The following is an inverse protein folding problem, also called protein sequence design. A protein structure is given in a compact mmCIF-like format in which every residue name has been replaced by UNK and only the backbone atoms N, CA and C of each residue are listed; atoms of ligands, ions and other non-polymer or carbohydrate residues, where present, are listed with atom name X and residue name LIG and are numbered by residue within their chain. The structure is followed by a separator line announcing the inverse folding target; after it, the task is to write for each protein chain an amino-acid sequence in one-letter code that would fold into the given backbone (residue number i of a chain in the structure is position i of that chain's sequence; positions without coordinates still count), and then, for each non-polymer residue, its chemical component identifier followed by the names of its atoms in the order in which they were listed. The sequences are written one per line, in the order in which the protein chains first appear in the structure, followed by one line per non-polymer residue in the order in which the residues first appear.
data_IF_732192694939
#
_entry.id   IF_732192694939
#
_cell.length_a   1.000
_cell.length_b   1.000
_cell.length_c   1.000
_cell.angle_alpha   90.00
_cell.angle_beta   90.00
_cell.angle_gamma   90.00
#
_symmetry.space_group_name_H-M   'P 1'
#
loop_
_entity.id
_entity.type
_entity.pdbx_description
1 polymer ?
#
# COMPACT_ATOMS: atom_id res chain seq x y z
N UNK A 1 -41.99 -13.22 -38.52
CA UNK A 1 -40.61 -13.68 -37.56
C UNK A 1 -40.44 -14.89 -36.86
N UNK A 2 -39.98 -16.01 -37.10
CA UNK A 2 -40.40 -17.33 -36.80
C UNK A 2 -40.11 -16.89 -34.94
N UNK A 3 -41.13 -17.72 -34.60
CA UNK A 3 -40.81 -17.79 -33.02
C UNK A 3 -39.71 -18.43 -32.27
N UNK A 4 -39.06 -18.94 -33.09
CA UNK A 4 -37.73 -20.33 -32.97
C UNK A 4 -35.96 -19.41 -33.04
N UNK A 5 -36.57 -17.94 -33.90
CA UNK A 5 -35.40 -16.84 -33.80
C UNK A 5 -36.08 -15.91 -32.73
N UNK A 6 -37.04 -15.56 -32.28
CA UNK A 6 -37.20 -14.54 -31.37
C UNK A 6 -36.78 -15.46 -29.96
N UNK A 7 -36.95 -16.53 -29.38
CA UNK A 7 -36.88 -17.45 -28.55
C UNK A 7 -35.27 -17.10 -28.44
N UNK A 8 -34.39 -18.39 -29.23
CA UNK A 8 -33.00 -17.65 -29.87
C UNK A 8 -32.43 -16.56 -29.18
N UNK A 9 -32.93 -15.46 -29.52
CA UNK A 9 -32.44 -13.69 -29.01
C UNK A 9 -32.72 -13.51 -27.69
N UNK A 10 -33.53 -14.05 -27.17
CA UNK A 10 -33.52 -13.53 -25.38
C UNK A 10 -32.59 -14.49 -24.82
N UNK A 11 -32.56 -15.81 -25.24
CA UNK A 11 -31.60 -16.66 -24.60
C UNK A 11 -29.84 -16.31 -24.30
N UNK A 12 -29.65 -15.88 -26.01
CA UNK A 12 -28.45 -15.07 -26.53
C UNK A 12 -28.17 -13.57 -25.48
N UNK A 13 -29.41 -12.32 -25.28
CA UNK A 13 -29.41 -11.29 -24.29
C UNK A 13 -29.46 -11.60 -22.76
N UNK A 14 -29.55 -13.00 -22.48
CA UNK A 14 -29.85 -13.04 -21.07
C UNK A 14 -28.41 -13.85 -20.37
N UNK A 15 -27.75 -14.45 -21.07
CA UNK A 15 -26.45 -14.75 -21.22
C UNK A 15 -25.19 -13.93 -21.60
N UNK A 16 -25.84 -12.84 -22.64
CA UNK A 16 -24.18 -11.90 -22.55
C UNK A 16 -25.02 -11.24 -21.15
N UNK A 17 -25.77 -10.78 -20.48
CA UNK A 17 -26.31 -10.09 -19.37
C UNK A 17 -25.31 -10.55 -18.19
N UNK A 18 -25.81 -12.31 -17.85
CA UNK A 18 -25.68 -12.54 -17.62
C UNK A 18 -23.81 -12.98 -17.00
N UNK A 19 -22.94 -12.83 -18.16
CA UNK A 19 -21.18 -12.95 -18.60
C UNK A 19 -21.69 -11.36 -17.83
N UNK A 20 -21.45 -10.19 -18.06
CA UNK A 20 -21.53 -8.68 -17.88
C UNK A 20 -21.78 -8.67 -16.29
N UNK A 21 -22.71 -9.63 -15.40
CA UNK A 21 -23.28 -8.94 -14.36
C UNK A 21 -21.84 -10.05 -13.39
N UNK A 22 -21.36 -11.33 -13.88
CA UNK A 22 -20.00 -11.82 -13.43
C UNK A 22 -19.16 -10.82 -13.34
N UNK A 23 -18.38 -10.40 -14.74
CA UNK A 23 -17.77 -9.13 -15.01
C UNK A 23 -17.63 -8.35 -13.68
N UNK A 24 -18.74 -7.82 -13.47
CA UNK A 24 -18.98 -6.71 -13.05
C UNK A 24 -18.87 -7.35 -11.23
N UNK A 25 -19.31 -8.38 -10.99
CA UNK A 25 -19.00 -8.85 -9.45
C UNK A 25 -17.28 -9.42 -9.04
N UNK A 26 -16.53 -9.60 -10.35
CA UNK A 26 -15.38 -10.34 -10.17
C UNK A 26 -14.62 -8.54 -9.98
N UNK A 27 -14.56 -7.66 -10.51
CA UNK A 27 -14.03 -6.58 -10.94
C UNK A 27 -14.27 -6.05 -9.66
N UNK A 28 -15.74 -6.04 -9.07
CA UNK A 28 -15.48 -5.90 -7.53
C UNK A 28 -15.15 -6.42 -6.43
N UNK A 29 -14.79 -7.59 -6.70
CA UNK A 29 -14.08 -7.91 -5.92
C UNK A 29 -12.89 -7.71 -5.83
N UNK A 30 -12.14 -7.41 -7.19
CA UNK A 30 -10.69 -7.52 -7.08
C UNK A 30 -10.23 -5.66 -6.67
N UNK A 31 -11.60 -5.02 -7.44
CA UNK A 31 -10.95 -3.59 -7.12
C UNK A 31 -11.16 -2.90 -6.01
N UNK A 32 -11.49 -3.42 -5.02
CA UNK A 32 -11.75 -3.34 -3.50
C UNK A 32 -10.64 -2.68 -2.70
N UNK A 33 -10.63 -2.50 -1.60
CA UNK A 33 -9.59 -2.17 -0.66
C UNK A 33 -9.62 -2.81 0.92
N UNK A 34 -8.79 -3.03 1.10
CA UNK A 34 -8.47 -3.64 2.94
C UNK A 34 -7.59 -3.32 3.51
N UNK A 35 -8.04 -2.72 5.07
CA UNK A 35 -6.76 -1.80 5.95
C UNK A 35 -5.42 -2.63 5.72
N UNK A 36 -4.44 -1.57 6.17
CA UNK A 36 -2.89 -2.66 6.24
C UNK A 36 -2.99 -3.14 7.66
N UNK A 37 -2.21 -3.93 7.49
CA UNK A 37 -2.72 -4.78 8.90
C UNK A 37 -1.99 -4.63 9.64
N UNK A 38 -2.34 -3.91 10.94
CA UNK A 38 -1.39 -3.43 11.95
C UNK A 38 -1.53 -3.75 13.15
N UNK A 39 -2.79 -4.85 13.56
CA UNK A 39 -2.98 -5.52 14.71
C UNK A 39 -1.59 -6.74 15.16
N UNK A 40 -1.46 -6.51 16.19
CA UNK A 40 -0.29 -7.77 17.00
C UNK A 40 0.71 -7.93 16.01
N UNK A 41 1.30 -6.82 15.72
CA UNK A 41 2.98 -6.35 14.81
C UNK A 41 3.25 -6.16 15.58
N UNK A 42 5.07 -6.24 14.98
CA UNK A 42 5.78 -5.23 15.40
C UNK A 42 6.66 -4.80 14.44
N UNK A 43 7.04 -3.87 14.83
CA UNK A 43 8.01 -3.22 13.49
C UNK A 43 9.47 -3.71 12.93
N UNK A 44 10.15 -4.16 12.93
CA UNK A 44 11.36 -4.81 12.61
C UNK A 44 12.17 -3.90 12.49
N UNK A 45 12.26 -2.86 11.26
CA UNK A 45 13.29 -1.98 10.72
C UNK A 45 12.56 -0.92 10.00
N UNK A 46 13.08 0.13 10.24
CA UNK A 46 12.65 1.66 9.63
C UNK A 46 14.06 1.80 8.40
N UNK A 47 13.31 2.23 7.57
CA UNK A 47 14.30 2.35 6.12
C UNK A 47 14.67 3.82 5.37
N UNK A 48 14.67 4.45 5.90
CA UNK A 48 14.77 6.24 5.05
C UNK A 48 15.74 6.36 4.10
N UNK A 49 15.60 6.86 2.90
CA UNK A 49 15.94 7.57 1.60
C UNK A 49 15.78 8.69 1.29
N UNK A 50 16.41 9.39 1.45
CA UNK A 50 16.51 11.36 1.08
C UNK A 50 17.37 11.18 -0.34
N UNK A 51 16.92 12.30 -1.10
CA UNK A 51 17.77 13.08 -1.75
C UNK A 51 17.11 14.53 -2.37
N UNK A 52 18.11 14.95 -2.15
CA UNK A 52 18.19 16.83 -2.17
C UNK A 52 19.27 17.31 -2.86
N UNK A 53 19.40 17.99 -3.74
CA UNK A 53 20.66 19.00 -4.11
C UNK A 53 21.42 18.24 -4.33
N UNK A 54 21.16 16.66 -4.89
CA UNK A 54 22.05 15.68 -5.55
C UNK A 54 22.53 15.14 -4.23
N UNK A 55 22.96 15.68 -2.85
CA UNK A 55 22.98 14.43 -1.93
C UNK A 55 22.03 13.64 -1.43
N UNK A 56 22.81 12.22 -1.45
CA UNK A 56 21.74 10.76 -1.29
C UNK A 56 22.21 10.90 0.18
N UNK A 57 21.07 10.56 1.28
CA UNK A 57 21.69 10.07 2.24
C UNK A 57 20.15 8.93 2.42
N UNK A 58 20.86 8.11 3.42
CA UNK A 58 20.41 6.60 4.14
C UNK A 58 20.66 6.74 5.51
N UNK A 59 19.22 6.49 6.19
CA UNK A 59 19.22 6.03 7.48
C UNK A 59 18.38 4.72 7.55
N UNK A 60 19.01 3.95 8.83
CA UNK A 60 17.91 2.84 9.27
C UNK A 60 18.19 2.87 11.00
N UNK A 61 17.03 2.31 11.31
CA UNK A 61 16.32 2.46 12.96
C UNK A 61 15.90 0.41 12.68
N UNK A 62 16.60 0.05 13.86
CA UNK A 62 15.90 -0.90 14.26
C UNK A 62 14.23 -1.12 14.77
N UNK A 63 13.78 -2.39 14.13
CA UNK A 63 12.64 -2.32 15.35
C UNK A 63 12.76 -2.56 16.95
N UNK A 64 14.24 -3.21 17.56
CA UNK A 64 14.14 -3.18 18.81
C UNK A 64 14.60 -1.67 19.54
N UNK A 65 14.99 -0.62 18.88
CA UNK A 65 15.41 0.46 19.32
C UNK A 65 14.11 1.16 19.39
N UNK A 66 13.35 1.17 18.97
CA UNK A 66 11.56 1.79 19.10
C UNK A 66 10.87 1.35 20.24
N UNK A 67 10.57 2.15 21.09
CA UNK A 67 10.11 2.49 22.25
C UNK A 67 8.42 2.18 21.62
N UNK A 68 7.84 1.35 22.66
CA UNK A 68 6.51 0.92 21.99
C UNK A 68 5.42 2.11 22.05
N UNK A 69 5.64 3.06 22.79
CA UNK A 69 5.13 4.60 22.38
C UNK A 69 5.14 5.13 20.80
N UNK A 70 6.48 4.84 20.09
CA UNK A 70 7.05 5.25 18.95
C UNK A 70 6.05 4.20 17.60
N UNK A 71 6.17 2.81 18.22
CA UNK A 71 5.87 1.69 17.37
C UNK A 71 4.01 1.89 17.25
N UNK A 72 3.50 2.51 18.39
CA UNK A 72 1.94 2.28 18.61
C UNK A 72 1.34 4.04 17.68
N UNK A 73 2.80 5.00 17.70
CA UNK A 73 2.41 6.15 16.85
C UNK A 73 2.01 5.97 15.45
N UNK A 74 3.46 5.01 15.09
CA UNK A 74 3.36 4.42 13.77
C UNK A 74 2.35 3.40 13.25
N UNK A 75 1.91 2.70 13.67
CA UNK A 75 0.72 2.28 13.42
C UNK A 75 -0.60 2.79 13.46
N UNK A 76 -0.93 3.45 14.88
CA UNK A 76 -1.98 4.41 14.52
C UNK A 76 -2.38 5.04 13.32
N UNK A 77 -0.63 5.54 12.75
CA UNK A 77 -0.75 6.32 11.34
C UNK A 77 -1.23 5.39 10.31
N UNK A 78 -0.45 3.97 9.93
CA UNK A 78 -0.92 3.23 8.77
C UNK A 78 -2.08 2.49 9.10
N UNK A 79 -2.44 2.53 10.28
CA UNK A 79 -4.38 2.05 10.62
C UNK A 79 -5.08 2.60 10.02
N UNK A 80 -5.15 4.12 10.02
CA UNK A 80 -6.26 4.89 9.36
C UNK A 80 -6.35 4.42 7.57
N UNK A 81 -5.17 3.89 6.80
CA UNK A 81 -5.05 4.02 5.39
C UNK A 81 -5.35 1.99 5.44
N UNK A 82 -5.71 2.58 3.74
CA UNK A 82 -6.17 0.71 3.19
C UNK A 82 -5.19 0.73 1.96
N UNK A 83 -4.87 -0.52 1.69
CA UNK A 83 -4.51 -0.77 0.38
C UNK A 83 -5.55 -1.87 -0.38
N UNK A 84 -5.07 -2.03 -1.54
CA UNK A 84 -5.89 -2.16 -2.83
C UNK A 84 -5.68 -3.54 -2.79
N UNK A 85 -6.94 -4.58 -3.01
CA UNK A 85 -7.08 -5.67 -2.72
C UNK A 85 -6.02 -6.36 -3.98
N UNK A 86 -6.59 -5.32 -5.37
CA UNK A 86 -5.85 -5.77 -6.39
C UNK A 86 -4.44 -5.65 -6.47
N UNK A 87 -3.47 -6.43 -7.08
CA UNK A 87 -1.96 -6.24 -6.89
C UNK A 87 -1.73 -5.44 -8.08
N UNK A 88 -0.11 -4.67 -8.00
CA UNK A 88 0.49 -3.65 -8.61
C UNK A 88 1.76 -4.49 -9.08
N UNK A 89 2.50 -3.92 -10.53
CA UNK A 89 3.62 -4.59 -10.91
C UNK A 89 4.76 -3.08 -10.00
N UNK A 90 5.32 -3.46 -9.14
CA UNK A 90 6.14 -2.71 -8.82
C UNK A 90 7.76 -2.28 -10.00
N UNK A 91 7.65 -1.03 -10.56
CA UNK A 91 8.74 -0.75 -11.14
C UNK A 91 9.93 -0.34 -10.47
N UNK A 92 10.95 -0.35 -11.61
CA UNK A 92 12.07 -0.31 -10.68
C UNK A 92 12.06 1.76 -10.47
N UNK A 93 11.99 1.77 -8.90
CA UNK A 93 12.09 3.28 -8.74
C UNK A 93 13.22 4.20 -8.79
N UNK A 94 12.40 5.59 -9.47
CA UNK A 94 13.30 6.60 -10.25
C UNK A 94 13.83 7.02 -8.77
N UNK A 95 14.78 7.75 -8.41
CA UNK A 95 15.15 8.79 -7.78
C UNK A 95 15.40 9.82 -7.57
N UNK A 96 14.31 10.73 -8.28
CA UNK A 96 15.13 12.32 -8.45
C UNK A 96 14.98 13.36 -7.08
N UNK A 97 15.23 14.82 -7.74
CA UNK A 97 15.47 15.62 -6.73
C UNK A 97 13.97 16.43 -6.67
N UNK A 98 13.35 16.84 -5.30
CA UNK A 98 13.62 16.22 -3.75
C UNK A 98 13.06 14.47 -4.11
N UNK A 99 13.66 14.03 -3.23
CA UNK A 99 13.04 12.52 -3.32
C UNK A 99 12.68 11.80 -1.89
N UNK A 100 11.68 11.93 -1.16
CA UNK A 100 11.95 10.77 0.27
C UNK A 100 11.42 9.92 -0.03
N UNK A 101 11.63 8.45 0.64
CA UNK A 101 11.49 7.13 0.26
C UNK A 101 11.58 6.67 2.08
N UNK A 102 10.30 5.92 2.50
CA UNK A 102 10.07 5.51 4.08
C UNK A 102 9.43 3.94 3.72
N UNK A 103 10.34 3.43 3.97
CA UNK A 103 9.95 1.27 4.56
C UNK A 103 10.59 1.12 5.66
N UNK A 104 8.91 0.60 6.05
CA UNK A 104 8.84 0.07 6.89
C UNK A 104 8.81 -1.47 6.75
N UNK A 105 9.41 -2.15 7.73
CA UNK A 105 8.94 -3.71 7.99
C UNK A 105 8.59 -3.81 9.02
N UNK A 106 7.07 -4.75 8.87
CA UNK A 106 6.17 -4.73 9.67
C UNK A 106 6.57 -6.96 9.85
N UNK A 107 6.37 -7.25 11.29
CA UNK A 107 6.31 -8.25 11.19
C UNK A 107 5.36 -9.07 12.26
N UNK A 108 4.09 -9.45 11.99
CA UNK A 108 2.83 -9.72 12.52
C UNK A 108 3.37 -10.82 13.49
N UNK A 109 2.74 -11.37 14.58
CA UNK A 109 2.95 -12.13 15.48
C UNK A 109 2.20 -13.51 15.05
N UNK A 110 1.25 -13.50 14.03
CA UNK A 110 0.88 -14.79 13.29
C UNK A 110 1.54 -14.21 11.63
N UNK A 111 2.19 -15.40 10.61
CA UNK A 111 2.13 -14.90 9.51
C UNK A 111 3.25 -14.30 9.11
N UNK A 112 3.52 -14.30 8.00
CA UNK A 112 4.60 -13.69 7.12
C UNK A 112 4.79 -11.95 7.42
N UNK A 113 5.99 -11.78 7.49
CA UNK A 113 6.72 -10.32 7.39
C UNK A 113 5.99 -9.61 6.65
N UNK A 114 5.84 -8.71 6.46
CA UNK A 114 5.50 -7.54 5.00
C UNK A 114 5.98 -5.99 4.87
N UNK A 115 5.84 -5.00 3.98
CA UNK A 115 6.57 -4.03 4.24
C UNK A 115 5.98 -3.15 3.62
N UNK A 116 5.78 -2.07 4.18
CA UNK A 116 5.25 -0.89 4.20
C UNK A 116 6.00 0.11 3.51
N UNK A 117 6.30 0.91 1.92
CA UNK A 117 6.96 1.50 1.27
C UNK A 117 6.08 2.93 0.95
N UNK A 118 6.60 3.98 1.49
CA UNK A 118 5.81 5.24 1.33
C UNK A 118 6.78 6.06 0.85
N UNK A 119 6.51 6.83 -0.34
CA UNK A 119 7.22 8.22 -1.07
C UNK A 119 6.55 9.18 -1.30
N UNK A 120 8.06 10.31 -1.45
CA UNK A 120 7.38 11.87 -2.16
C UNK A 120 6.76 11.26 -3.59
N UNK A 121 7.01 10.46 -4.25
CA UNK A 121 6.33 9.82 -5.04
C UNK A 121 4.76 9.00 -5.18
N UNK A 122 3.87 9.07 -5.48
CA UNK A 122 2.56 8.23 -4.85
C UNK A 122 3.29 7.11 -5.90
N UNK A 123 3.35 6.98 -6.84
CA UNK A 123 3.33 5.86 -7.80
C UNK A 123 4.71 4.78 -7.21
N UNK A 124 5.70 5.25 -6.10
CA UNK A 124 6.07 4.38 -5.38
C UNK A 124 5.27 4.04 -3.45
N UNK A 125 4.32 4.71 -3.58
CA UNK A 125 3.72 4.12 -2.13
C UNK A 125 2.96 2.61 -2.33
N UNK A 126 3.18 1.76 -1.76
CA UNK A 126 2.45 0.52 -1.62
C UNK A 126 2.65 -0.35 -0.69
N UNK A 127 1.83 -1.67 0.00
CA UNK A 127 2.11 -2.42 0.57
C UNK A 127 2.77 -3.87 0.21
N UNK A 128 4.01 -4.31 0.14
CA UNK A 128 4.35 -6.00 -0.29
C UNK A 128 3.75 -7.03 1.01
N UNK A 129 2.88 -7.51 0.74
CA UNK A 129 1.89 -8.56 1.41
C UNK A 129 2.11 -10.07 0.45
N UNK A 130 2.50 -10.86 1.23
CA UNK A 130 2.71 -12.29 0.49
C UNK A 130 2.95 -12.24 -0.72
N UNK A 131 4.56 -11.75 -0.82
CA UNK A 131 4.57 -11.29 -1.88
C UNK A 131 4.51 -10.63 -3.72
N UNK A 132 3.14 -9.96 -2.85
CA UNK A 132 2.53 -8.99 -4.02
C UNK A 132 2.44 -7.44 -3.61
N UNK A 133 2.68 -6.61 -4.49
CA UNK A 133 2.69 -5.32 -3.70
C UNK A 133 0.71 -4.95 -4.25
N UNK A 134 0.58 -4.11 -3.22
CA UNK A 134 -1.10 -3.23 -3.28
C UNK A 134 -0.73 -1.88 -2.61
N UNK A 135 -1.76 -0.98 -3.58
CA UNK A 135 -1.53 0.29 -3.84
C UNK A 135 -2.04 0.64 -2.46
N UNK A 136 -1.60 1.64 -1.73
CA UNK A 136 -2.00 2.68 -0.48
C UNK A 136 -2.90 3.36 -1.12
N UNK A 137 -4.16 3.45 -0.64
CA UNK A 137 -5.64 4.24 -1.08
C UNK A 137 -4.47 5.90 -1.29
N UNK A 138 -4.41 5.96 -0.09
CA UNK A 138 -3.76 7.65 -0.08
C UNK A 138 -2.12 7.69 0.24
N UNK A 139 -1.50 7.26 -0.46
CA UNK A 139 -0.09 7.09 0.19
C UNK A 139 0.53 8.53 0.49
N UNK A 140 -0.08 9.46 -0.33
CA UNK A 140 0.76 10.54 0.28
C UNK A 140 0.61 11.34 1.44
N UNK A 141 -0.92 11.34 2.03
CA UNK A 141 -1.30 11.71 3.20
C UNK A 141 -0.64 10.81 4.16
N UNK A 142 -0.88 9.43 4.28
CA UNK A 142 -0.23 8.57 5.07
C UNK A 142 1.76 8.81 4.92
N UNK A 143 2.00 9.38 3.90
CA UNK A 143 3.95 9.90 4.36
C UNK A 143 3.47 11.15 5.01
N UNK A 144 2.75 11.97 5.05
CA UNK A 144 3.17 13.11 5.95
C UNK A 144 2.64 12.88 7.11
N UNK A 145 1.63 12.21 7.23
CA UNK A 145 1.61 11.67 8.89
C UNK A 145 2.49 10.91 9.40
N UNK A 146 3.48 9.78 8.75
CA UNK A 146 4.03 9.50 9.65
C UNK A 146 5.73 10.36 9.26
N UNK A 147 5.76 11.24 8.42
CA UNK A 147 6.99 12.39 8.83
C UNK A 147 7.11 13.45 10.06
N UNK A 148 5.17 13.47 10.37
CA UNK A 148 4.72 14.39 11.22
C UNK A 148 5.16 13.45 12.08
N UNK A 149 5.54 12.39 12.88
CA UNK A 149 5.80 11.61 14.26
C UNK A 149 6.89 12.69 14.64
N UNK A 150 7.25 12.30 15.96
CA UNK A 150 8.13 14.18 16.61
C UNK A 150 9.43 13.19 16.51
N UNK A 151 9.33 11.53 16.86
CA UNK A 151 10.73 11.06 16.60
C UNK A 151 11.10 10.43 15.67
N UNK A 152 10.27 10.76 13.94
CA UNK A 152 10.92 10.96 12.39
C UNK A 152 11.82 12.28 12.40
N UNK A 153 11.64 13.55 13.36
CA UNK A 153 12.48 14.88 12.88
C UNK A 153 13.77 14.13 13.48
N UNK A 154 14.23 13.41 14.61
CA UNK A 154 15.35 13.61 15.31
C UNK A 154 16.32 12.14 14.21
N UNK A 155 15.65 11.58 13.44
CA UNK A 155 16.20 10.41 12.49
C UNK A 155 16.45 11.52 11.79
N UNK A 156 16.33 12.46 11.47
CA UNK A 156 17.31 13.74 9.92
C UNK A 156 16.35 13.25 9.15
N UNK A 157 14.86 13.42 9.35
CA UNK A 157 13.86 13.02 8.00
C UNK A 157 12.91 14.75 7.79
N UNK A 158 13.30 15.58 8.54
CA UNK A 158 12.79 16.99 8.83
C UNK A 158 14.31 18.08 8.51
N UNK A 159 14.45 18.71 7.21
CA UNK A 159 14.73 20.18 7.68
C UNK A 159 15.20 20.65 9.35
#
# INVERSE_FOLDING_TARGET
MNEKKRAKRWVVAAVLLGVAVLCALWAWHNTGTRPIPTENAHVGTISILTKKDGVQNRWSLSGDDLTPEMEEALFQCMGRYSMSKGTISTGNMEITDPYLHISIWVLPEEGPSYQVNLSSNEHYCWVTLDGKAHRISDGAALLEEVQALPWMAEAGITE
#
